data_IF_906598631593
#
_entry.id   IF_906598631593
#
_cell.length_a   1.000
_cell.length_b   1.000
_cell.length_c   1.000
_cell.angle_alpha   90.00
_cell.angle_beta   90.00
_cell.angle_gamma   90.00
#
_symmetry.space_group_name_H-M   'P 1'
#
loop_
_entity.id
_entity.type
_entity.pdbx_description
1 polymer ?
#
# COMPACT_ATOMS: atom_id res chain seq x y z
N UNK A 1 17.10 -2.43 -0.96
CA UNK A 1 16.16 -3.58 -0.09
C UNK A 1 15.75 -2.93 1.59
N UNK A 2 16.77 -3.50 1.94
CA UNK A 2 16.59 -2.67 3.45
C UNK A 2 16.00 -1.41 3.43
N UNK A 3 16.44 -0.60 3.81
CA UNK A 3 15.86 0.97 3.25
C UNK A 3 14.47 1.21 2.92
N UNK A 4 14.56 0.94 1.83
CA UNK A 4 12.87 0.28 1.65
C UNK A 4 11.78 -0.37 2.68
N UNK A 5 12.32 -1.41 3.12
CA UNK A 5 12.04 -1.93 3.71
C UNK A 5 11.72 -1.10 5.50
N UNK A 6 12.61 -1.05 5.46
CA UNK A 6 12.22 0.23 7.16
C UNK A 6 11.26 1.61 7.04
N UNK A 7 11.51 2.05 5.54
CA UNK A 7 10.46 3.21 5.26
C UNK A 7 8.93 2.29 5.36
N UNK A 8 8.91 1.54 4.52
CA UNK A 8 7.33 0.57 4.74
C UNK A 8 7.14 0.44 6.10
N UNK A 9 7.83 -0.11 6.88
CA UNK A 9 7.16 -0.33 8.20
C UNK A 9 7.26 0.90 9.16
N UNK A 10 8.06 1.97 8.76
CA UNK A 10 7.69 3.33 9.55
C UNK A 10 6.52 4.12 9.21
N UNK A 11 6.02 3.96 7.89
CA UNK A 11 4.77 4.53 7.10
C UNK A 11 3.58 3.64 7.65
N UNK A 12 3.43 2.60 8.49
CA UNK A 12 2.51 2.03 9.52
C UNK A 12 2.26 2.62 10.86
N UNK A 13 3.09 3.37 10.80
CA UNK A 13 3.44 3.73 12.43
C UNK A 13 1.58 4.68 12.86
N UNK A 14 1.41 4.55 13.95
CA UNK A 14 0.17 5.40 14.55
C UNK A 14 0.83 6.61 15.42
N UNK A 15 0.34 7.69 14.81
CA UNK A 15 0.15 8.23 13.96
C UNK A 15 0.93 8.13 12.43
N UNK A 16 -0.01 8.32 10.96
CA UNK A 16 0.71 7.71 10.16
C UNK A 16 1.97 9.17 9.35
N UNK A 17 2.94 8.63 9.63
CA UNK A 17 4.00 9.93 9.58
C UNK A 17 4.06 10.57 8.34
N UNK A 18 3.57 10.01 6.90
CA UNK A 18 3.82 10.87 5.44
C UNK A 18 2.37 10.28 4.66
N UNK A 19 2.14 10.59 3.42
CA UNK A 19 0.99 10.48 2.75
C UNK A 19 1.68 9.12 2.40
N UNK A 20 0.75 8.49 1.70
CA UNK A 20 1.06 7.74 0.09
C UNK A 20 1.49 7.91 -0.78
N UNK A 21 1.25 9.31 -1.42
CA UNK A 21 1.79 9.18 -2.55
C UNK A 21 3.52 9.66 -2.48
N UNK A 22 3.97 10.12 -1.45
CA UNK A 22 5.17 10.07 -1.00
C UNK A 22 5.60 9.39 -0.60
N UNK A 23 5.46 8.51 0.14
CA UNK A 23 6.09 7.03 0.36
C UNK A 23 6.24 6.42 -0.88
N UNK A 24 5.08 6.10 -1.93
CA UNK A 24 5.63 5.53 -2.89
C UNK A 24 6.76 5.99 -3.91
N UNK A 25 6.68 7.17 -4.23
CA UNK A 25 7.65 7.41 -5.14
C UNK A 25 8.94 6.76 -4.99
N UNK A 26 9.47 6.80 -4.11
CA UNK A 26 11.16 6.08 -3.80
C UNK A 26 11.03 4.98 -4.14
N UNK A 27 9.42 3.87 -4.57
CA UNK A 27 9.54 3.00 -4.86
C UNK A 27 10.01 2.64 -6.22
N UNK A 28 9.78 3.28 -6.97
CA UNK A 28 9.68 3.51 -8.34
C UNK A 28 11.68 3.36 -9.07
N UNK A 29 12.25 3.59 -8.41
CA UNK A 29 13.49 3.17 -8.40
C UNK A 29 13.34 1.49 -8.49
N UNK A 30 12.73 0.43 -8.53
CA UNK A 30 12.82 -0.57 -8.40
C UNK A 30 12.44 -0.92 -9.72
N UNK A 31 11.13 -0.26 -10.62
CA UNK A 31 10.57 -0.93 -11.57
C UNK A 31 10.74 0.25 -12.62
N UNK A 32 11.26 1.20 -12.33
CA UNK A 32 12.02 2.24 -14.31
C UNK A 32 13.16 2.45 -13.94
N UNK A 33 13.65 2.29 -15.05
CA UNK A 33 15.41 2.13 -15.42
C UNK A 33 15.46 4.10 -15.79
N UNK A 34 16.13 4.35 -14.96
CA UNK A 34 16.77 6.04 -14.84
C UNK A 34 18.07 5.43 -15.32
N UNK A 35 17.80 6.61 -16.90
CA UNK A 35 19.02 6.88 -17.29
C UNK A 35 20.16 7.81 -16.65
N UNK A 36 19.81 8.25 -15.59
CA UNK A 36 20.65 9.19 -14.58
C UNK A 36 21.19 8.32 -13.79
N UNK A 37 20.65 6.69 -13.55
CA UNK A 37 20.91 6.17 -12.02
C UNK A 37 19.64 6.27 -10.71
N UNK A 38 20.14 5.83 -9.86
CA UNK A 38 19.78 6.02 -9.04
C UNK A 38 20.60 6.91 -7.28
N UNK A 39 21.18 7.19 -7.58
CA UNK A 39 21.82 7.95 -6.18
C UNK A 39 21.38 9.20 -5.61
N UNK A 40 20.43 9.83 -6.48
CA UNK A 40 19.95 10.82 -6.28
C UNK A 40 18.52 10.45 -5.44
N UNK A 41 18.47 9.44 -5.73
CA UNK A 41 16.54 9.00 -5.05
C UNK A 41 17.49 8.29 -3.50
N UNK A 42 18.23 7.89 -3.84
CA UNK A 42 18.98 6.68 -2.82
C UNK A 42 19.09 8.01 -1.47
N UNK A 43 19.60 9.28 -1.92
CA UNK A 43 19.73 10.20 -0.68
C UNK A 43 18.93 10.42 -0.60
N UNK A 44 18.02 10.75 -1.27
CA UNK A 44 16.39 11.68 -0.82
C UNK A 44 16.31 10.37 0.25
N UNK A 45 16.05 9.32 -0.42
CA UNK A 45 15.51 7.89 0.63
C UNK A 45 16.09 7.97 2.08
N UNK A 46 17.14 8.56 2.15
CA UNK A 46 17.87 8.87 3.63
C UNK A 46 17.35 9.54 4.45
N UNK A 47 17.19 11.22 3.34
CA UNK A 47 16.59 12.16 4.07
C UNK A 47 15.68 11.69 4.91
N UNK A 48 14.36 11.20 3.73
CA UNK A 48 12.93 11.12 4.31
C UNK A 48 13.04 9.98 5.35
N UNK A 49 13.76 9.11 5.45
CA UNK A 49 14.09 7.95 6.76
C UNK A 49 14.13 8.48 8.10
N UNK A 50 14.77 9.48 7.94
CA UNK A 50 15.56 10.28 8.93
C UNK A 50 14.10 10.98 9.74
N UNK A 51 13.57 12.06 8.53
CA UNK A 51 12.73 13.00 8.69
C UNK A 51 11.34 12.22 9.55
N UNK A 52 10.89 10.83 8.49
CA UNK A 52 9.99 10.06 9.11
C UNK A 52 10.06 9.20 10.59
N UNK A 53 10.89 8.88 10.83
CA UNK A 53 11.85 8.64 12.31
C UNK A 53 11.41 9.40 13.30
N UNK A 54 12.06 10.65 13.18
CA UNK A 54 11.55 11.98 13.84
C UNK A 54 10.02 12.13 14.29
N UNK A 55 9.12 12.05 13.06
CA UNK A 55 7.59 12.31 13.29
C UNK A 55 7.47 10.97 13.99
N UNK A 56 7.28 9.96 14.12
CA UNK A 56 7.08 8.71 14.36
C UNK A 56 7.33 8.76 16.17
N UNK A 57 8.72 9.32 16.34
CA UNK A 57 9.32 9.56 17.71
C UNK A 57 8.43 10.73 18.55
N UNK A 58 8.27 11.62 17.88
CA UNK A 58 7.32 12.47 18.26
C UNK A 58 5.80 12.17 17.99
N UNK A 59 5.28 11.32 17.69
CA UNK A 59 3.80 11.05 17.25
C UNK A 59 3.36 12.03 16.70
N UNK A 60 4.10 12.76 15.50
CA UNK A 60 3.37 13.31 14.65
C UNK A 60 3.01 12.95 13.27
N UNK A 61 2.19 12.71 12.58
CA UNK A 61 1.77 12.68 11.94
C UNK A 61 0.62 13.46 10.68
N UNK A 62 0.18 12.85 9.52
CA UNK A 62 -0.66 13.69 8.50
C UNK A 62 -1.76 13.26 9.20
N UNK A 63 -2.64 12.69 9.51
CA UNK A 63 -3.55 12.48 10.67
C UNK A 63 -3.54 11.93 12.32
N UNK A 64 -4.86 12.59 12.75
CA UNK A 64 -4.60 12.58 14.37
C UNK A 64 -4.45 10.67 14.59
N UNK A 65 -3.69 10.80 15.69
CA UNK A 65 -3.84 9.63 16.55
C UNK A 65 -5.10 8.61 16.43
N UNK A 66 -5.01 7.21 15.91
CA UNK A 66 -6.45 6.50 15.77
C UNK A 66 -6.92 6.68 14.75
N UNK A 67 -6.62 7.37 14.08
CA UNK A 67 -7.24 7.17 12.55
C UNK A 67 -7.30 6.09 11.99
N UNK A 68 -8.33 5.64 11.42
CA UNK A 68 -8.83 4.24 10.79
C UNK A 68 -7.63 4.23 9.47
N UNK A 69 -7.07 3.05 9.37
CA UNK A 69 -6.22 3.14 8.29
C UNK A 69 -6.61 1.54 7.28
N UNK A 70 -6.80 2.07 5.73
CA UNK A 70 -7.12 0.87 5.06
C UNK A 70 -5.91 0.99 4.45
N UNK A 71 -5.77 -0.88 3.89
CA UNK A 71 -4.75 -1.24 3.00
C UNK A 71 -5.02 -1.25 1.45
N UNK A 72 -4.50 -0.24 0.61
CA UNK A 72 -5.08 -0.02 -0.79
C UNK A 72 -4.30 -0.97 -1.65
N UNK A 73 -4.62 -1.67 -2.69
CA UNK A 73 -4.02 -1.76 -4.04
C UNK A 73 -4.07 -0.79 -4.93
N UNK A 74 -3.63 0.18 -4.95
CA UNK A 74 -2.96 1.10 -6.51
C UNK A 74 -1.65 1.65 -6.13
N UNK A 75 -1.79 2.24 -7.44
CA UNK A 75 -0.08 2.69 -8.14
C UNK A 75 -0.23 4.33 -7.91
N UNK A 76 0.07 5.02 -6.60
CA UNK A 76 -0.43 6.25 -5.68
C UNK A 76 -0.03 7.27 -6.99
N UNK A 77 1.15 7.20 -7.38
CA UNK A 77 2.08 8.63 -8.18
C UNK A 77 0.93 8.79 -9.07
N UNK A 78 0.35 8.04 -10.24
CA UNK A 78 -0.43 7.62 -11.26
C UNK A 78 -1.69 8.65 -11.30
N UNK A 79 -2.65 8.11 -10.24
CA UNK A 79 -3.89 8.59 -9.76
C UNK A 79 -3.77 9.12 -7.89
N UNK A 80 -2.87 10.12 -8.01
CA UNK A 80 -2.65 10.83 -6.92
C UNK A 80 -3.68 10.97 -6.00
N UNK A 81 -4.89 11.64 -6.71
CA UNK A 81 -6.00 12.01 -5.62
C UNK A 81 -7.06 11.52 -5.33
N UNK A 82 -6.71 9.59 -5.62
CA UNK A 82 -6.98 8.80 -4.90
C UNK A 82 -6.81 8.75 -3.38
N UNK A 83 -5.53 8.56 -3.21
CA UNK A 83 -4.81 8.40 -1.47
C UNK A 83 -5.08 9.65 -0.99
N UNK A 84 -4.68 10.91 -1.50
CA UNK A 84 -5.45 12.18 -0.95
C UNK A 84 -6.38 12.52 -0.84
N UNK A 85 -7.57 11.62 -1.54
CA UNK A 85 -8.85 12.09 -0.92
C UNK A 85 -9.40 11.16 0.37
N UNK A 86 -8.97 9.95 0.94
CA UNK A 86 -8.61 9.50 1.69
C UNK A 86 -8.55 9.54 2.86
N UNK A 87 -7.23 10.46 2.71
CA UNK A 87 -6.33 10.79 3.82
C UNK A 87 -7.17 12.09 4.46
N UNK A 88 -7.84 13.15 3.46
CA UNK A 88 -7.81 14.28 3.65
C UNK A 88 -9.98 14.31 4.20
N UNK A 89 -10.57 12.81 4.11
CA UNK A 89 -11.31 12.36 4.91
C UNK A 89 -10.96 11.73 6.07
N UNK A 90 -9.63 12.21 6.43
CA UNK A 90 -9.20 11.23 8.00
C UNK A 90 -9.43 9.82 7.83
N UNK A 91 -8.92 9.59 6.77
CA UNK A 91 -8.63 7.41 6.54
C UNK A 91 -7.26 7.47 6.02
N UNK A 92 -6.35 6.64 6.94
CA UNK A 92 -4.98 6.67 6.60
C UNK A 92 -4.81 5.29 5.88
N UNK A 93 -4.02 6.13 4.39
CA UNK A 93 -3.38 5.40 3.50
C UNK A 93 -1.81 5.04 3.55
N UNK A 94 -1.45 4.51 4.30
CA UNK A 94 0.39 3.98 4.89
C UNK A 94 1.01 4.15 3.09
N UNK A 95 0.34 2.65 2.02
CA UNK A 95 0.99 2.83 1.21
C UNK A 95 0.39 1.83 0.94
N UNK A 96 0.82 1.19 -0.65
CA UNK A 96 0.09 0.46 -1.04
C UNK A 96 0.38 -0.96 -0.79
N UNK A 97 -0.57 -1.84 -1.07
CA UNK A 97 -0.50 -3.16 -0.40
C UNK A 97 0.65 -4.41 -1.11
N UNK A 98 1.30 -3.61 -1.55
CA UNK A 98 2.03 -4.74 -2.67
C UNK A 98 3.40 -4.39 -2.01
N UNK A 99 3.39 -2.94 -1.21
CA UNK A 99 4.73 -3.12 -0.68
C UNK A 99 4.74 -2.81 0.99
N UNK A 100 4.01 -2.87 1.21
CA UNK A 100 3.73 -3.91 2.93
C UNK A 100 4.17 -5.09 2.84
N UNK A 101 5.23 -5.17 4.23
CA UNK A 101 5.95 -6.42 3.73
C UNK A 101 5.51 -7.21 4.80
N UNK A 102 4.95 -8.74 4.13
CA UNK A 102 4.61 -9.41 5.53
C UNK A 102 6.56 -10.18 6.50
N UNK A 103 5.99 -11.12 7.24
CA UNK A 103 7.27 -11.52 7.81
C UNK A 103 8.31 -12.14 7.30
N UNK A 104 7.79 -13.34 6.23
CA UNK A 104 8.68 -13.64 5.23
C UNK A 104 9.26 -13.04 4.36
N UNK A 105 9.02 -11.56 3.59
CA UNK A 105 9.68 -11.06 3.07
C UNK A 105 10.89 -10.12 3.84
N UNK A 106 10.60 -9.91 4.76
CA UNK A 106 11.39 -9.16 5.70
C UNK A 106 12.55 -10.04 6.59
N UNK A 107 12.73 -11.43 5.89
CA UNK A 107 13.53 -12.00 6.31
C UNK A 107 14.54 -11.91 5.08
N UNK A 108 15.90 -12.18 5.55
CA UNK A 108 17.21 -12.74 3.89
C UNK A 108 16.60 -13.22 3.64
N UNK A 109 17.38 -13.24 2.59
CA UNK A 109 17.45 -14.34 1.20
C UNK A 109 17.95 -15.45 1.99
N UNK A 110 17.49 -16.80 1.69
CA UNK A 110 18.36 -18.01 1.82
C UNK A 110 19.22 -18.90 1.21
N UNK A 111 19.39 -18.17 0.05
CA UNK A 111 20.71 -18.58 -1.34
C UNK A 111 21.38 -17.34 -1.10
N UNK A 112 22.63 -17.70 -1.14
CA UNK A 112 23.93 -16.64 -1.23
C UNK A 112 24.17 -16.40 -2.72
N UNK A 113 23.58 -17.06 -3.89
CA UNK A 113 23.69 -17.16 -5.16
C UNK A 113 23.04 -15.35 -5.30
N UNK A 114 23.16 -14.84 -6.06
CA UNK A 114 22.68 -13.34 -6.13
C UNK A 114 21.21 -13.78 -7.32
N UNK A 115 21.15 -14.52 -7.96
CA UNK A 115 20.35 -14.90 -9.13
C UNK A 115 19.00 -15.53 -8.51
N UNK A 116 19.51 -16.54 -7.40
CA UNK A 116 18.55 -17.41 -6.74
C UNK A 116 17.99 -16.58 -5.33
N UNK A 117 18.07 -15.71 -4.89
CA UNK A 117 18.05 -14.48 -3.78
C UNK A 117 17.36 -13.41 -4.60
N UNK A 118 17.27 -13.16 -5.93
CA UNK A 118 16.25 -12.09 -6.62
C UNK A 118 15.45 -13.17 -6.80
N UNK A 119 15.37 -14.14 -7.15
CA UNK A 119 13.76 -15.21 -7.84
C UNK A 119 13.09 -15.29 -6.50
N UNK A 120 13.99 -15.97 -5.45
CA UNK A 120 13.28 -16.26 -3.98
C UNK A 120 12.53 -14.87 -3.60
N UNK A 121 13.02 -13.50 -3.39
CA UNK A 121 12.40 -12.47 -3.23
C UNK A 121 10.94 -12.42 -4.09
N UNK A 122 11.53 -12.18 -5.71
CA UNK A 122 10.32 -12.34 -6.17
C UNK A 122 9.23 -12.78 -6.15
N UNK A 123 9.53 -14.49 -5.70
CA UNK A 123 8.42 -15.36 -5.28
C UNK A 123 7.96 -15.03 -3.88
N UNK A 124 8.61 -14.20 -3.09
CA UNK A 124 7.78 -13.68 -1.79
C UNK A 124 6.76 -12.58 -1.83
N UNK A 125 6.94 -11.89 -3.32
CA UNK A 125 5.74 -10.87 -3.49
C UNK A 125 4.01 -11.12 -3.65
N UNK A 126 3.51 -10.43 -2.94
CA UNK A 126 1.91 -10.21 -2.91
C UNK A 126 1.11 -11.18 -4.44
N UNK A 127 1.51 -10.41 -5.15
CA UNK A 127 1.15 -10.46 -6.23
C UNK A 127 1.86 -11.26 -7.62
N UNK A 128 3.16 -11.72 -6.94
CA UNK A 128 3.88 -12.78 -7.87
C UNK A 128 3.51 -14.39 -7.23
N UNK A 129 2.25 -14.52 -6.64
CA UNK A 129 1.86 -15.78 -6.66
C UNK A 129 0.33 -16.05 -7.11
N UNK A 130 -0.09 -17.52 -6.53
CA UNK A 130 -1.57 -17.67 -6.29
C UNK A 130 -2.49 -16.87 -5.72
N UNK A 131 -3.63 -16.53 -6.46
CA UNK A 131 -4.74 -15.39 -5.68
C UNK A 131 -4.87 -16.26 -3.71
N UNK A 132 -4.95 -17.58 -3.94
CA UNK A 132 -4.93 -18.09 -2.77
C UNK A 132 -3.93 -17.90 -1.57
N UNK A 133 -3.16 -17.91 -1.77
CA UNK A 133 -1.66 -17.68 -1.00
C UNK A 133 -1.24 -16.04 -1.19
N UNK A 134 -2.02 -15.75 -2.40
CA UNK A 134 -1.77 -13.81 -1.96
C UNK A 134 -3.22 -13.80 -1.21
N UNK A 135 -4.28 -13.79 -0.81
CA UNK A 135 -5.08 -13.82 0.14
C UNK A 135 -4.28 -13.86 1.63
N UNK A 136 -3.99 -15.02 1.92
CA UNK A 136 -2.91 -15.13 2.93
C UNK A 136 -2.61 -13.93 3.35
N UNK A 137 -1.34 -14.03 2.31
CA UNK A 137 -0.20 -12.72 2.57
C UNK A 137 -0.97 -11.30 2.91
N UNK A 138 -1.90 -11.16 2.09
CA UNK A 138 -2.95 -9.74 2.83
C UNK A 138 -3.32 -10.25 4.06
N UNK A 139 -4.13 -11.14 4.63
CA UNK A 139 -4.46 -11.26 5.84
C UNK A 139 -3.43 -11.48 6.60
N UNK A 140 -2.22 -11.46 7.04
CA UNK A 140 -1.29 -11.87 7.49
C UNK A 140 -0.78 -10.22 7.34
N UNK A 141 -0.92 -9.67 6.46
CA UNK A 141 -0.34 -7.80 6.62
C UNK A 141 -1.13 -6.73 7.33
N UNK A 142 -2.85 -7.19 6.84
CA UNK A 142 -3.64 -6.25 7.40
C UNK A 142 -3.65 -7.16 9.56
N UNK A 143 -3.44 -7.96 9.93
CA UNK A 143 -3.50 -8.43 10.89
C UNK A 143 -1.84 -7.56 11.73
N UNK A 144 -0.82 -7.97 11.12
CA UNK A 144 0.65 -7.71 11.26
C UNK A 144 0.88 -5.88 11.59
N UNK A 145 -0.03 -5.19 10.86
CA UNK A 145 0.18 -4.23 10.81
C UNK A 145 -1.25 -3.31 11.25
N UNK A 146 -2.33 -3.73 12.00
CA UNK A 146 -3.38 -3.35 12.29
C UNK A 146 -3.82 -2.34 11.39
N UNK A 147 -4.26 -3.08 10.13
CA UNK A 147 -5.34 -2.06 9.61
C UNK A 147 -6.49 -2.27 9.83
N UNK A 148 -7.67 -1.00 9.57
CA UNK A 148 -8.81 -1.60 10.12
C UNK A 148 -9.82 -2.03 8.93
N UNK A 149 -9.44 -2.36 7.44
CA UNK A 149 -9.78 -2.82 6.20
C UNK A 149 -9.25 -2.52 5.14
N UNK A 150 -9.89 -2.96 3.77
CA UNK A 150 -9.42 -3.32 2.46
C UNK A 150 -9.96 -2.59 1.43
N UNK A 151 -9.54 -2.03 0.88
CA UNK A 151 -9.95 -1.68 -0.50
C UNK A 151 -9.08 -2.48 -2.18
N UNK A 152 -10.06 -2.88 -2.51
CA UNK A 152 -9.11 -3.07 -3.88
C UNK A 152 -9.90 -2.41 -5.28
N UNK A 153 -9.38 -2.91 -6.33
CA UNK A 153 -9.72 -2.36 -7.36
C UNK A 153 -8.64 -1.07 -8.19
N UNK A 154 -9.15 -0.45 -8.93
CA UNK A 154 -8.48 0.56 -9.74
C UNK A 154 -7.68 -0.18 -11.10
N UNK A 155 -8.18 -1.66 -11.14
CA UNK A 155 -7.20 -2.08 -12.83
C UNK A 155 -8.16 -3.25 -13.38
N UNK A 156 -9.41 -2.53 -13.16
CA UNK A 156 -10.35 -2.87 -14.31
C UNK A 156 -10.25 -3.06 -15.42
N UNK A 157 -9.03 -2.34 -16.42
CA UNK A 157 -8.53 -2.69 -17.35
C UNK A 157 -7.37 -4.13 -17.39
N UNK A 158 -6.96 -3.97 -16.09
CA UNK A 158 -6.06 -5.34 -16.05
C UNK A 158 -6.82 -6.60 -16.07
N UNK A 159 -6.47 -7.49 -16.99
CA UNK A 159 -7.53 -9.14 -17.27
C UNK A 159 -6.70 -9.81 -16.15
N UNK A 160 -5.16 -9.70 -15.47
CA UNK A 160 -5.40 -10.80 -14.75
C UNK A 160 -4.95 -10.27 -13.06
N UNK A 161 -5.11 -8.79 -13.33
CA UNK A 161 -5.46 -8.23 -11.75
C UNK A 161 -6.86 -7.99 -10.89
N UNK A 162 -7.69 -7.03 -12.26
CA UNK A 162 -8.95 -6.84 -12.13
C UNK A 162 -10.02 -8.04 -12.34
N UNK A 163 -9.24 -8.81 -12.73
CA UNK A 163 -10.39 -10.46 -12.27
C UNK A 163 -9.94 -11.23 -11.02
N UNK A 164 -8.56 -11.03 -10.65
CA UNK A 164 -8.45 -11.52 -9.34
C UNK A 164 -8.69 -10.75 -8.04
N UNK A 165 -8.92 -9.55 -8.39
CA UNK A 165 -8.97 -8.44 -7.01
C UNK A 165 -10.53 -9.17 -6.49
N UNK A 166 -11.32 -8.96 -7.70
CA UNK A 166 -13.13 -9.27 -7.21
C UNK A 166 -13.05 -10.51 -6.26
N UNK A 167 -12.26 -11.59 -6.70
CA UNK A 167 -12.31 -12.98 -5.76
C UNK A 167 -11.39 -13.12 -4.82
N UNK A 168 -10.14 -11.96 -4.33
CA UNK A 168 -9.49 -11.46 -3.29
C UNK A 168 -10.23 -10.58 -2.34
N UNK A 169 -11.03 -9.79 -2.55
CA UNK A 169 -12.56 -8.95 -1.71
C UNK A 169 -12.88 -10.06 -0.86
N UNK A 170 -13.38 -11.04 -1.70
CA UNK A 170 -14.25 -11.90 -1.11
C UNK A 170 -13.06 -13.03 0.39
N UNK A 171 -12.74 -13.49 -0.13
CA UNK A 171 -11.88 -14.34 0.26
C UNK A 171 -10.80 -13.79 1.62
N UNK A 172 -10.72 -12.55 1.40
CA UNK A 172 -10.33 -11.71 2.46
C UNK A 172 -11.01 -11.23 3.65
N UNK A 173 -12.40 -10.57 2.86
CA UNK A 173 -13.30 -10.40 3.71
C UNK A 173 -14.17 -11.23 4.63
N UNK A 174 -14.06 -12.63 4.05
CA UNK A 174 -14.28 -14.01 4.32
C UNK A 174 -13.47 -14.28 6.10
N UNK A 175 -12.31 -13.92 5.60
CA UNK A 175 -11.40 -14.91 6.52
C UNK A 175 -10.75 -13.90 7.98
N UNK A 176 -11.21 -12.67 7.37
CA UNK A 176 -10.87 -11.46 8.40
C UNK A 176 -12.00 -10.85 9.49
N UNK A 177 -13.08 -10.64 8.74
CA UNK A 177 -14.22 -10.04 8.91
C UNK A 177 -14.42 -8.85 9.17
N UNK A 178 -13.12 -8.00 8.46
CA UNK A 178 -12.46 -6.74 8.08
C UNK A 178 -13.75 -6.25 7.18
N UNK A 179 -13.79 -5.20 7.04
CA UNK A 179 -14.89 -4.66 5.57
C UNK A 179 -13.87 -4.13 4.38
N UNK A 180 -14.21 -5.19 3.50
CA UNK A 180 -13.30 -5.01 2.05
C UNK A 180 -14.04 -5.03 0.95
N UNK A 181 -13.54 -3.37 0.35
CA UNK A 181 -14.08 -2.37 -0.35
C UNK A 181 -13.84 -2.93 -1.86
N UNK A 182 -14.93 -2.79 -2.71
CA UNK A 182 -13.90 -2.65 -4.27
C UNK A 182 -14.46 -1.56 -4.87
N UNK A 183 -13.28 -0.42 -5.45
CA UNK A 183 -13.40 0.46 -6.59
C UNK A 183 -13.16 0.18 -7.47
N UNK A 184 -14.42 0.35 -8.42
CA UNK A 184 -14.23 0.11 -10.17
C UNK A 184 -13.01 1.86 -11.11
N UNK A 185 -12.13 1.05 -10.99
CA UNK A 185 -10.86 2.55 -11.75
C UNK A 185 -9.94 2.15 -12.89
N UNK A 186 -9.19 2.99 -13.12
CA UNK A 186 -7.91 2.99 -13.43
C UNK A 186 -7.05 3.28 -13.21
N UNK A 187 -6.02 2.92 -12.83
CA UNK A 187 -4.60 3.70 -12.13
C UNK A 187 -3.74 4.36 -13.04
N UNK A 188 -4.13 4.28 -14.81
CA UNK A 188 -3.05 4.85 -15.38
C UNK A 188 -3.64 6.52 -15.69
N UNK A 189 -5.10 6.37 -16.15
CA UNK A 189 -5.76 7.39 -16.64
C UNK A 189 -7.25 7.04 -15.52
N UNK A 190 -7.25 8.57 -15.34
CA UNK A 190 -8.91 9.18 -15.33
C UNK A 190 -9.99 9.42 -15.79
N UNK A 191 -9.66 9.41 -17.33
CA UNK A 191 -10.42 10.13 -18.36
C UNK A 191 -12.36 8.98 -18.16
N UNK A 192 -12.41 8.12 -17.39
CA UNK A 192 -13.60 7.05 -17.54
C UNK A 192 -14.03 7.30 -15.70
N UNK A 193 -13.40 7.45 -15.18
CA UNK A 193 -13.28 7.31 -13.59
C UNK A 193 -12.90 8.45 -12.91
N UNK A 194 -13.15 9.90 -13.65
CA UNK A 194 -12.84 10.93 -12.78
C UNK A 194 -12.86 11.35 -10.98
N UNK A 195 -12.20 12.11 -10.59
CA UNK A 195 -12.27 12.25 -9.14
C UNK A 195 -13.73 12.54 -8.54
N UNK A 196 -14.61 13.09 -9.43
CA UNK A 196 -16.13 13.80 -9.12
C UNK A 196 -17.18 12.26 -8.97
N UNK A 197 -16.75 11.53 -9.93
CA UNK A 197 -17.27 10.47 -10.26
C UNK A 197 -17.27 8.94 -9.19
N UNK A 198 -16.23 9.19 -8.42
CA UNK A 198 -15.28 8.48 -7.60
C UNK A 198 -15.42 8.94 -6.21
N UNK A 199 -15.47 10.30 -6.08
CA UNK A 199 -15.63 11.06 -4.70
C UNK A 199 -16.96 10.65 -3.65
N UNK A 200 -17.86 10.36 -3.84
CA UNK A 200 -18.93 9.88 -3.37
C UNK A 200 -19.02 8.75 -2.57
N UNK A 201 -18.51 7.70 -2.98
CA UNK A 201 -17.90 6.30 -3.21
C UNK A 201 -16.52 6.20 -2.17
N UNK A 202 -15.76 7.46 -2.16
CA UNK A 202 -14.38 7.36 -1.10
C UNK A 202 -14.69 7.80 -0.01
N UNK A 203 -15.60 8.58 0.13
CA UNK A 203 -16.55 9.14 1.36
C UNK A 203 -17.22 8.54 1.88
N UNK A 204 -18.18 7.33 1.66
CA UNK A 204 -19.10 6.71 2.18
C UNK A 204 -18.32 5.56 3.03
N UNK A 205 -16.88 5.07 1.57
CA UNK A 205 -15.99 4.14 2.84
C UNK A 205 -15.03 5.07 3.86
N UNK A 206 -14.82 5.82 3.58
CA UNK A 206 -14.26 6.44 4.75
C UNK A 206 -15.26 6.42 6.07
N UNK A 207 -16.53 7.34 5.47
CA UNK A 207 -17.34 6.89 7.16
C UNK A 207 -17.69 5.79 7.63
N UNK A 208 -18.12 4.61 6.95
CA UNK A 208 -17.88 3.41 7.10
C UNK A 208 -16.70 2.74 7.96
N UNK A 209 -15.60 3.33 7.71
CA UNK A 209 -14.64 3.13 8.66
C UNK A 209 -14.19 4.29 9.76
N UNK A 210 -14.51 5.36 10.20
CA UNK A 210 -14.77 5.64 10.90
C UNK A 210 -15.59 5.77 11.67
N UNK A 211 -16.88 4.93 11.61
CA UNK A 211 -17.89 4.46 12.56
C UNK A 211 -17.27 3.26 13.15
N UNK A 212 -16.75 2.24 12.48
CA UNK A 212 -16.66 1.03 13.06
C UNK A 212 -15.23 0.99 13.89
N UNK A 213 -14.85 2.57 13.94
CA UNK A 213 -13.39 2.49 14.44
C UNK A 213 -13.38 2.79 16.00
N UNK A 214 -14.99 3.77 16.02
CA UNK A 214 -15.31 4.23 16.88
C UNK A 214 -16.04 3.40 17.89
#
# INVERSE_FOLDING_TARGET
>A
AAKLSELALLMTADPQPLGAVSGRLFWEGLFTPFNTGIESMEKALDITIKEVKQRVASKEGILPKGAPKLLIYSIHPTVPWIAKMFEENGVGIPLSEFFILTKKQLKPPTFEDPYMAAAEGWLRMSGMVNPGYQAEQICEKLETHKFDGMVFGLMDFDRWLGSSHRLLTRMVEDKTGLPVFYIEGDNWDDRDYSPEALRTRIESICEIMKIRKA
#
